data_IF_300643907563
#
_entry.id   IF_300643907563
#
_cell.length_a   1.000
_cell.length_b   1.000
_cell.length_c   1.000
_cell.angle_alpha   90.00
_cell.angle_beta   90.00
_cell.angle_gamma   90.00
#
_symmetry.space_group_name_H-M   'P 1'
#
loop_
_entity.id
_entity.type
_entity.pdbx_description
1 polymer ?
#
# COMPACT_ATOMS: atom_id res chain seq x y z
N UNK A 1 24.16 -21.80 -13.26
CA UNK A 1 24.19 -20.93 -11.98
C UNK A 1 23.67 -21.63 -10.76
N UNK A 2 24.19 -21.23 -9.56
CA UNK A 2 23.59 -20.98 -8.22
C UNK A 2 22.37 -20.13 -7.96
N UNK A 3 21.26 -20.55 -8.22
CA UNK A 3 19.98 -20.00 -7.99
C UNK A 3 19.67 -19.61 -6.73
N UNK A 4 19.76 -20.95 -5.84
CA UNK A 4 19.90 -21.16 -4.70
C UNK A 4 20.18 -19.93 -4.02
N UNK A 5 21.46 -20.35 -3.80
CA UNK A 5 22.68 -19.31 -3.61
C UNK A 5 21.89 -17.83 -3.54
N UNK A 6 21.60 -17.44 -4.63
CA UNK A 6 21.32 -16.08 -5.38
C UNK A 6 20.12 -15.38 -4.49
N UNK A 7 19.23 -16.40 -4.49
CA UNK A 7 17.66 -15.85 -3.88
C UNK A 7 17.48 -16.48 -2.17
N UNK A 8 18.97 -16.74 -1.79
CA UNK A 8 18.36 -17.05 -0.01
C UNK A 8 17.77 -15.73 0.48
N UNK A 9 18.79 -14.49 -0.09
CA UNK A 9 18.70 -13.18 0.98
C UNK A 9 17.56 -12.86 0.19
N UNK A 10 16.86 -13.07 -0.60
CA UNK A 10 15.36 -12.62 -1.24
C UNK A 10 13.98 -13.12 -0.99
N UNK A 11 13.91 -14.40 -0.84
CA UNK A 11 13.00 -15.12 -0.46
C UNK A 11 12.67 -15.48 0.95
N UNK A 12 11.70 -15.83 1.29
CA UNK A 12 11.30 -16.81 2.72
C UNK A 12 12.33 -17.94 2.54
N UNK A 13 12.31 -18.66 1.31
CA UNK A 13 13.07 -20.03 1.74
C UNK A 13 13.34 -20.41 0.27
N UNK A 14 14.26 -21.37 0.00
CA UNK A 14 14.19 -21.75 -1.49
C UNK A 14 15.02 -23.71 -1.01
N UNK A 15 14.38 -24.07 -2.32
CA UNK A 15 14.75 -25.77 -2.58
C UNK A 15 15.53 -25.72 -3.45
N UNK A 16 16.17 -26.89 -3.62
CA UNK A 16 17.06 -27.31 -4.69
C UNK A 16 16.58 -28.91 -5.15
N UNK A 17 16.12 -29.16 -6.02
CA UNK A 17 15.63 -30.35 -6.55
C UNK A 17 16.86 -31.23 -6.96
N UNK A 18 17.17 -32.36 -6.31
CA UNK A 18 18.19 -33.28 -6.74
C UNK A 18 17.98 -34.57 -7.31
N UNK A 19 16.80 -35.07 -7.16
CA UNK A 19 15.54 -35.98 -7.64
C UNK A 19 14.63 -35.81 -7.75
N UNK A 20 13.89 -36.31 -8.72
CA UNK A 20 12.27 -35.95 -9.46
C UNK A 20 11.41 -36.73 -8.40
N UNK A 21 11.69 -38.03 -7.69
CA UNK A 21 10.72 -38.02 -7.08
C UNK A 21 10.52 -37.05 -5.83
N UNK A 22 11.32 -36.47 -5.69
CA UNK A 22 10.60 -35.20 -4.62
C UNK A 22 9.96 -33.99 -4.65
N UNK A 23 9.99 -33.57 -6.26
CA UNK A 23 9.35 -32.62 -6.58
C UNK A 23 7.96 -32.61 -6.14
N UNK A 24 6.82 -33.58 -5.97
CA UNK A 24 5.61 -33.57 -5.35
C UNK A 24 5.55 -32.94 -3.97
N UNK A 25 6.89 -33.40 -3.16
CA UNK A 25 6.87 -33.05 -2.20
C UNK A 25 7.25 -31.46 -1.72
N UNK A 26 8.41 -31.43 -1.91
CA UNK A 26 8.66 -29.93 -2.29
C UNK A 26 7.84 -28.96 -2.51
N UNK A 27 6.88 -29.11 -3.89
CA UNK A 27 6.38 -28.15 -4.10
C UNK A 27 5.61 -27.72 -3.22
N UNK A 28 4.70 -29.18 -2.40
CA UNK A 28 3.64 -29.07 -1.30
C UNK A 28 4.18 -28.22 0.16
N UNK A 29 5.56 -28.37 0.48
CA UNK A 29 6.42 -27.64 1.56
C UNK A 29 6.49 -26.72 0.93
N UNK A 30 6.49 -25.80 -0.15
CA UNK A 30 7.29 -24.50 -0.87
C UNK A 30 5.89 -23.35 -0.11
N UNK A 31 4.35 -24.40 -1.01
CA UNK A 31 3.42 -23.40 -0.83
C UNK A 31 2.87 -23.20 0.59
N UNK A 32 3.24 -24.65 1.59
CA UNK A 32 2.78 -24.40 3.15
C UNK A 32 3.49 -23.49 3.38
N UNK A 33 5.68 -23.39 3.21
CA UNK A 33 6.37 -22.38 3.61
C UNK A 33 5.64 -20.83 3.24
N UNK A 34 5.22 -20.60 2.29
CA UNK A 34 4.72 -19.19 1.44
C UNK A 34 3.60 -18.62 1.77
N UNK A 35 3.04 -19.79 2.50
CA UNK A 35 1.38 -19.35 2.82
C UNK A 35 1.04 -19.35 4.24
N UNK A 36 1.92 -19.24 5.01
CA UNK A 36 2.12 -19.67 6.84
C UNK A 36 3.23 -18.24 7.09
N UNK A 37 2.49 -18.53 8.48
CA UNK A 37 2.78 -17.16 8.99
C UNK A 37 3.13 -16.05 8.22
N UNK A 38 4.13 -15.35 8.29
CA UNK A 38 4.06 -14.16 7.78
C UNK A 38 4.35 -14.47 5.86
N UNK A 39 3.48 -14.72 4.88
CA UNK A 39 3.78 -14.99 3.80
C UNK A 39 4.79 -14.10 3.53
N UNK A 40 5.58 -14.90 2.08
CA UNK A 40 6.27 -14.96 1.46
C UNK A 40 6.83 -15.87 0.41
N UNK A 41 7.96 -15.14 -0.62
CA UNK A 41 7.99 -15.95 -1.95
C UNK A 41 8.94 -17.01 -1.82
N UNK A 42 8.51 -18.30 -2.24
CA UNK A 42 9.67 -19.39 -2.41
C UNK A 42 10.31 -19.84 -3.54
N UNK A 43 11.59 -20.04 -3.07
CA UNK A 43 11.94 -20.03 -4.67
C UNK A 43 11.93 -21.90 -4.58
N UNK A 44 11.83 -22.78 -5.45
CA UNK A 44 12.38 -24.24 -6.00
C UNK A 44 12.52 -24.59 -7.17
N UNK A 45 13.97 -24.61 -7.23
CA UNK A 45 14.92 -24.75 -8.28
C UNK A 45 15.00 -26.36 -8.84
N UNK A 46 14.28 -26.55 -10.13
CA UNK A 46 14.17 -28.20 -10.38
C UNK A 46 15.50 -28.03 -11.79
N UNK A 47 16.71 -28.39 -11.35
CA UNK A 47 17.47 -28.82 -12.22
C UNK A 47 17.22 -29.32 -13.76
N UNK A 48 17.49 -29.11 -14.80
CA UNK A 48 16.98 -29.61 -16.36
C UNK A 48 17.34 -30.91 -16.15
N UNK A 49 18.69 -31.65 -15.51
CA UNK A 49 18.68 -32.57 -15.85
C UNK A 49 18.13 -33.93 -14.87
N UNK A 50 17.02 -32.96 -13.98
CA UNK A 50 16.12 -33.59 -12.74
C UNK A 50 14.83 -34.13 -14.22
N UNK A 51 14.42 -33.71 -14.92
CA UNK A 51 13.45 -33.30 -15.77
C UNK A 51 13.87 -34.16 -17.34
N UNK A 52 14.98 -34.35 -17.02
CA UNK A 52 15.22 -34.91 -18.64
C UNK A 52 15.11 -36.28 -18.32
N UNK A 53 13.71 -36.97 -19.65
CA UNK A 53 13.64 -38.48 -19.58
C UNK A 53 14.94 -39.59 -19.75
N UNK A 54 15.82 -39.21 -20.22
CA UNK A 54 16.97 -40.23 -19.93
C UNK A 54 18.32 -40.26 -19.14
N UNK A 55 18.09 -39.70 -18.40
CA UNK A 55 18.41 -39.55 -16.61
C UNK A 55 17.98 -40.51 -15.70
N UNK A 56 18.95 -40.96 -15.23
CA UNK A 56 17.91 -42.24 -14.35
C UNK A 56 17.40 -41.35 -12.63
N UNK A 57 17.43 -40.78 -12.62
CA UNK A 57 17.12 -39.57 -11.26
C UNK A 57 15.71 -38.49 -12.09
N UNK A 58 15.55 -39.20 -12.90
CA UNK A 58 14.23 -38.32 -13.11
C UNK A 58 13.01 -39.22 -13.32
N UNK A 59 13.26 -40.57 -12.59
CA UNK A 59 12.18 -41.64 -12.93
C UNK A 59 11.69 -41.17 -11.53
N UNK A 60 9.97 -40.74 -11.72
CA UNK A 60 9.52 -40.48 -10.43
C UNK A 60 7.73 -41.27 -10.63
N UNK A 61 7.24 -41.33 -9.49
CA UNK A 61 6.28 -42.53 -9.66
C UNK A 61 5.15 -41.09 -8.78
N UNK A 62 4.30 -40.26 -9.35
CA UNK A 62 3.10 -39.34 -9.25
C UNK A 62 2.20 -39.96 -8.02
N UNK A 63 2.25 -39.19 -6.76
CA UNK A 63 1.55 -39.28 -5.72
C UNK A 63 1.18 -37.89 -4.98
N UNK A 64 -0.40 -38.26 -4.76
CA UNK A 64 -1.05 -37.02 -3.82
C UNK A 64 -1.10 -37.41 -2.68
N UNK A 65 -0.60 -38.25 -2.19
CA UNK A 65 -0.34 -38.30 -0.53
C UNK A 65 1.13 -38.22 -0.33
N UNK A 66 0.93 -36.52 -0.11
CA UNK A 66 2.14 -36.41 0.17
C UNK A 66 2.46 -35.80 1.88
N UNK A 67 2.91 -36.20 2.71
CA UNK A 67 2.95 -35.30 4.23
C UNK A 67 4.09 -34.99 4.10
N UNK A 68 3.67 -33.16 4.59
CA UNK A 68 4.69 -32.20 4.91
C UNK A 68 5.38 -32.71 6.21
N UNK A 69 6.77 -32.35 6.62
CA UNK A 69 7.80 -32.60 7.26
C UNK A 69 8.55 -31.80 6.90
N UNK A 70 8.33 -30.38 8.05
CA UNK A 70 9.30 -29.07 7.84
C UNK A 70 9.99 -29.18 9.43
N UNK A 71 10.72 -29.66 10.00
CA UNK A 71 11.22 -29.91 10.96
C UNK A 71 11.79 -28.36 11.61
N UNK A 72 11.38 -27.53 12.86
CA UNK A 72 11.64 -26.55 13.26
C UNK A 72 11.16 -25.25 12.48
N UNK A 73 9.75 -25.65 11.67
CA UNK A 73 8.75 -24.64 11.03
C UNK A 73 7.54 -24.78 11.63
N UNK A 74 7.27 -23.98 13.03
CA UNK A 74 6.29 -23.63 13.26
C UNK A 74 5.79 -22.78 13.23
N UNK A 75 4.74 -22.36 12.75
CA UNK A 75 4.08 -20.79 12.83
C UNK A 75 3.27 -20.75 13.93
N UNK A 76 2.74 -19.45 14.49
CA UNK A 76 2.50 -19.84 15.49
C UNK A 76 1.13 -18.92 14.98
N UNK A 77 -0.10 -19.60 15.25
CA UNK A 77 -1.37 -18.97 15.15
C UNK A 77 -2.15 -18.89 15.88
N UNK A 78 -2.04 -19.04 17.63
CA UNK A 78 -2.98 -19.00 18.11
C UNK A 78 -2.82 -17.36 18.79
N UNK A 79 -3.03 -16.79 19.49
CA UNK A 79 -3.02 -15.62 20.38
C UNK A 79 -2.66 -15.75 21.68
N UNK A 80 -2.01 -14.79 22.27
CA UNK A 80 -1.65 -15.39 24.39
C UNK A 80 -2.42 -14.38 24.79
N UNK A 81 -3.56 -15.12 25.58
CA UNK A 81 -4.72 -14.65 26.12
C UNK A 81 -4.25 -13.85 27.32
N UNK A 82 -3.08 -13.83 27.93
CA UNK A 82 -2.34 -12.61 28.83
C UNK A 82 -2.02 -11.35 28.06
N UNK A 83 -1.42 -11.29 26.98
CA UNK A 83 -1.34 -10.14 25.97
C UNK A 83 -2.54 -9.23 25.87
N UNK A 84 -3.48 -10.60 25.45
CA UNK A 84 -4.93 -9.70 24.90
C UNK A 84 -5.42 -8.94 26.12
N UNK A 85 -5.64 -9.51 27.77
CA UNK A 85 -5.93 -8.72 28.49
C UNK A 85 -4.97 -7.58 28.77
N UNK A 86 -4.07 -7.74 29.29
CA UNK A 86 -2.89 -6.45 29.00
C UNK A 86 -2.86 -5.29 27.85
N UNK A 87 -3.24 -5.98 26.79
CA UNK A 87 -3.90 -4.77 25.75
C UNK A 87 -4.99 -4.38 25.77
N UNK A 88 -6.17 -4.71 26.30
CA UNK A 88 -7.33 -3.97 26.65
C UNK A 88 -7.02 -3.51 28.17
N UNK A 89 -6.09 -3.72 29.07
CA UNK A 89 -6.50 -2.63 30.25
C UNK A 89 -5.54 -1.28 29.35
N UNK A 90 -4.32 -1.05 28.60
CA UNK A 90 -3.99 -0.42 28.41
C UNK A 90 -5.42 0.83 27.19
N UNK A 91 -6.00 0.38 26.50
CA UNK A 91 -6.73 0.84 25.78
C UNK A 91 -8.23 1.34 26.90
N UNK A 92 -8.64 0.72 28.15
CA UNK A 92 -9.13 1.25 28.72
C UNK A 92 -8.80 2.69 29.24
N UNK A 93 -7.28 2.67 29.65
CA UNK A 93 -6.79 3.82 30.65
C UNK A 93 -6.21 4.77 29.42
N UNK A 94 -6.76 4.35 28.46
CA UNK A 94 -5.58 5.14 27.52
C UNK A 94 -6.47 6.65 26.81
N UNK A 95 -6.32 7.79 26.75
CA UNK A 95 -7.10 9.32 26.68
C UNK A 95 -6.79 9.81 25.21
N UNK A 96 -5.64 9.48 24.21
CA UNK A 96 -5.43 9.53 23.20
C UNK A 96 -4.95 8.27 22.54
N UNK A 97 -5.97 7.25 22.03
CA UNK A 97 -5.49 5.94 21.39
C UNK A 97 -5.90 5.92 19.97
N UNK A 98 -4.53 5.43 19.56
CA UNK A 98 -4.91 5.75 17.78
C UNK A 98 -4.50 4.29 17.30
N UNK A 99 -5.82 3.19 16.35
CA UNK A 99 -5.22 1.57 15.73
C UNK A 99 -4.38 2.13 14.46
N UNK A 100 -3.17 1.93 14.52
CA UNK A 100 -1.75 1.88 13.38
C UNK A 100 -2.02 1.07 13.19
N UNK A 101 -2.58 0.72 11.71
CA UNK A 101 -3.41 -0.41 10.86
C UNK A 101 -2.09 -0.33 9.26
N UNK A 102 -1.74 -1.71 9.71
CA UNK A 102 -0.61 -2.37 8.30
C UNK A 102 -1.03 -2.61 7.55
N UNK A 103 -0.57 -3.06 6.38
CA UNK A 103 -0.68 -4.27 5.94
C UNK A 103 -0.94 -5.81 6.13
N UNK A 104 -0.84 -5.64 7.21
CA UNK A 104 -1.13 -7.29 8.28
C UNK A 104 -2.94 -7.61 7.41
N UNK A 105 -3.40 -6.67 8.44
CA UNK A 105 -5.28 -6.18 8.00
C UNK A 105 -5.32 -7.19 6.55
N UNK A 106 -5.15 -6.84 5.94
CA UNK A 106 -5.50 -7.22 4.34
C UNK A 106 -4.93 -8.73 3.86
N UNK A 107 -4.08 -8.95 4.75
CA UNK A 107 -3.32 -10.60 4.42
C UNK A 107 -4.06 -11.23 5.76
N UNK A 108 -4.37 -11.11 6.69
CA UNK A 108 -5.39 -11.38 7.58
C UNK A 108 -6.64 -11.64 7.32
N UNK A 109 -7.36 -11.02 6.24
CA UNK A 109 -9.14 -11.07 5.63
C UNK A 109 -9.36 -9.88 7.29
N UNK A 110 -8.67 -9.49 8.03
CA UNK A 110 -9.35 -8.83 8.91
C UNK A 110 -9.94 -7.66 9.00
N UNK A 111 -10.35 -6.82 7.83
CA UNK A 111 -11.02 -6.21 7.40
C UNK A 111 -11.84 -5.73 8.78
N UNK A 112 -13.23 -6.62 8.53
CA UNK A 112 -14.27 -6.12 9.16
C UNK A 112 -14.39 -6.44 10.71
N UNK A 113 -12.98 -7.04 11.07
CA UNK A 113 -12.48 -7.77 12.47
C UNK A 113 -12.53 -6.22 13.24
N UNK A 114 -11.43 -5.52 12.41
CA UNK A 114 -10.68 -4.21 12.71
C UNK A 114 -11.82 -3.10 12.48
N UNK A 115 -12.81 -2.87 11.52
CA UNK A 115 -14.24 -1.78 11.83
C UNK A 115 -14.65 -2.45 13.49
N UNK A 116 -15.23 -3.43 13.59
CA UNK A 116 -15.81 -3.74 14.85
C UNK A 116 -15.33 -3.39 16.04
N UNK A 117 -13.91 -3.68 16.18
CA UNK A 117 -13.01 -3.26 17.24
C UNK A 117 -12.85 -1.46 17.45
N UNK A 118 -12.52 -0.68 16.36
CA UNK A 118 -13.13 0.53 16.28
C UNK A 118 -14.05 1.10 16.47
N UNK A 119 -15.45 0.92 15.83
CA UNK A 119 -16.33 0.89 16.60
C UNK A 119 -17.26 0.97 17.56
N UNK A 120 -16.35 -0.36 18.11
CA UNK A 120 -17.07 -0.71 19.85
C UNK A 120 -15.99 0.36 20.84
N UNK A 121 -14.96 0.49 20.44
CA UNK A 121 -14.04 1.19 21.20
C UNK A 121 -13.88 3.00 20.92
N UNK A 122 -14.50 3.43 19.64
CA UNK A 122 -14.55 4.56 19.44
C UNK A 122 -13.27 5.11 18.94
N UNK A 123 -12.36 4.58 19.15
CA UNK A 123 -10.87 4.79 18.66
C UNK A 123 -10.41 4.84 17.09
N UNK A 124 -9.98 6.26 16.91
CA UNK A 124 -9.69 6.25 15.30
C UNK A 124 -8.69 5.99 14.82
N UNK A 125 -8.79 5.55 13.51
CA UNK A 125 -8.10 4.69 12.82
C UNK A 125 -6.69 5.37 11.99
N UNK A 126 -5.68 5.20 11.37
CA UNK A 126 -4.50 5.26 10.68
C UNK A 126 -4.53 4.09 9.47
N UNK A 127 -4.41 3.92 8.30
CA UNK A 127 -4.25 3.16 7.52
C UNK A 127 -2.85 3.42 6.82
N UNK A 128 -1.80 2.81 6.77
CA UNK A 128 -0.57 2.67 5.79
C UNK A 128 -0.67 2.52 5.09
N UNK A 129 -0.03 3.25 3.75
CA UNK A 129 0.21 2.95 2.13
C UNK A 129 -0.48 1.08 1.65
N UNK A 130 0.54 0.68 2.88
CA UNK A 130 0.22 -0.58 2.18
C UNK A 130 -1.25 -1.24 3.11
N UNK A 131 -2.07 -0.01 3.62
CA UNK A 131 -3.45 -0.73 4.36
C UNK A 131 -4.44 -0.04 3.82
N UNK A 132 -3.99 1.11 2.66
CA UNK A 132 -5.32 1.68 2.11
C UNK A 132 -6.67 0.48 2.05
N UNK A 133 -7.62 0.77 2.33
CA UNK A 133 -8.75 0.29 2.05
C UNK A 133 -9.06 -0.97 3.22
N UNK A 134 -8.29 -1.21 3.98
CA UNK A 134 -8.59 -1.90 5.65
C UNK A 134 -9.20 -1.68 6.23
N UNK A 135 -9.97 -0.28 5.92
CA UNK A 135 -10.56 0.70 6.89
C UNK A 135 -11.15 1.48 5.84
N UNK A 136 -12.98 1.84 5.73
CA UNK A 136 -13.22 2.62 4.88
C UNK A 136 -12.62 3.90 5.11
N UNK A 137 -12.20 4.77 3.91
CA UNK A 137 -12.24 6.06 4.08
C UNK A 137 -12.85 7.42 4.46
N UNK A 138 -14.28 6.79 4.24
CA UNK A 138 -15.39 7.47 4.09
C UNK A 138 -15.84 7.22 5.56
N UNK A 139 -15.55 6.83 6.54
CA UNK A 139 -15.72 6.55 8.19
C UNK A 139 -15.33 7.51 8.75
N UNK A 140 -16.20 7.96 10.05
CA UNK A 140 -16.17 9.20 10.88
C UNK A 140 -14.81 8.86 11.24
N UNK A 141 -14.25 7.77 12.38
CA UNK A 141 -13.25 7.44 12.72
C UNK A 141 -11.78 6.92 11.69
N UNK A 142 -12.11 7.33 10.68
CA UNK A 142 -10.92 6.95 9.84
C UNK A 142 -10.13 8.95 9.64
N UNK A 143 -8.66 8.36 10.17
CA UNK A 143 -8.36 9.83 9.96
C UNK A 143 -6.80 9.94 8.70
N UNK A 144 -6.88 8.99 7.79
CA UNK A 144 -6.35 8.73 6.87
C UNK A 144 -4.70 8.26 6.96
N UNK A 145 -4.17 8.77 5.85
CA UNK A 145 -2.73 7.66 5.90
C UNK A 145 -2.05 8.41 6.64
N UNK A 146 -0.95 7.80 7.56
CA UNK A 146 0.20 8.29 8.57
C UNK A 146 1.27 8.46 7.28
N UNK A 147 2.53 8.88 7.34
CA UNK A 147 4.25 8.97 7.44
C UNK A 147 4.39 10.24 6.38
N UNK A 148 5.78 9.99 5.99
CA UNK A 148 6.14 10.62 5.30
C UNK A 148 4.79 11.79 4.04
N UNK A 149 4.04 11.22 3.58
CA UNK A 149 3.01 11.72 2.48
C UNK A 149 2.04 11.57 3.26
N UNK A 150 1.64 11.87 4.44
CA UNK A 150 0.57 11.37 5.23
C UNK A 150 -0.56 11.98 5.38
N UNK A 151 -1.64 12.27 5.51
CA UNK A 151 -3.05 13.73 6.24
C UNK A 151 -2.36 13.83 7.79
N UNK A 152 -2.17 15.18 7.43
CA UNK A 152 -1.87 16.40 8.97
C UNK A 152 -2.12 15.13 9.87
N UNK A 153 -3.50 15.24 9.82
CA UNK A 153 -4.27 14.75 11.16
C UNK A 153 -3.88 13.49 11.52
N UNK A 154 -3.71 12.41 10.81
CA UNK A 154 -3.64 10.89 10.78
C UNK A 154 -1.83 11.52 11.48
N UNK A 155 -0.63 11.91 10.74
CA UNK A 155 0.42 11.89 11.65
C UNK A 155 0.75 12.62 12.43
N UNK A 156 -0.21 13.55 12.70
CA UNK A 156 -0.10 14.35 14.23
C UNK A 156 -1.00 13.84 15.33
N UNK A 157 -2.10 12.55 14.82
CA UNK A 157 -2.67 11.81 15.59
C UNK A 157 -1.69 11.09 16.47
N UNK A 158 -1.06 10.20 15.38
CA UNK A 158 -0.16 9.44 15.85
C UNK A 158 1.31 9.74 16.66
N UNK A 159 1.55 10.93 16.67
CA UNK A 159 2.45 11.50 17.04
C UNK A 159 2.27 12.34 18.75
N UNK A 160 0.84 12.88 18.93
CA UNK A 160 0.33 13.11 19.76
C UNK A 160 -0.11 12.28 20.91
N UNK A 161 -0.39 10.35 20.28
CA UNK A 161 -0.88 9.89 21.19
C UNK A 161 -0.27 9.39 22.34
N UNK A 162 -1.23 8.75 23.62
CA UNK A 162 -0.78 8.16 24.36
C UNK A 162 -0.84 6.18 24.33
N UNK A 163 -1.75 5.94 23.41
CA UNK A 163 -1.41 4.88 22.84
C UNK A 163 -1.25 4.32 21.37
N UNK A 164 -0.69 3.53 21.18
CA UNK A 164 -0.60 3.15 19.81
C UNK A 164 -1.13 1.55 19.94
N UNK A 165 -1.98 1.55 19.05
CA UNK A 165 -2.41 -0.13 19.07
C UNK A 165 -1.84 -0.79 17.45
N UNK A 166 -0.68 -1.09 17.21
CA UNK A 166 -0.07 -1.40 15.78
C UNK A 166 -0.70 -3.16 15.52
N UNK A 167 -1.27 -3.23 14.50
CA UNK A 167 -2.16 -4.03 13.89
C UNK A 167 -1.58 -4.27 12.49
N UNK A 168 -0.79 -4.79 12.51
CA UNK A 168 0.22 -5.93 11.48
C UNK A 168 0.70 -4.89 10.98
N UNK A 169 1.51 -4.03 11.27
CA UNK A 169 2.48 -2.87 11.28
C UNK A 169 3.83 -3.24 11.48
N UNK A 170 4.75 -2.78 10.36
CA UNK A 170 5.90 -3.04 10.95
C UNK A 170 7.01 -2.09 11.58
N UNK A 171 6.25 -0.56 11.85
CA UNK A 171 6.86 0.79 12.44
C UNK A 171 8.16 0.98 11.03
N UNK A 172 7.68 0.96 9.68
CA UNK A 172 8.63 1.65 8.77
C UNK A 172 9.06 2.85 8.89
N UNK A 173 9.86 3.41 8.71
CA UNK A 173 10.71 4.81 8.46
C UNK A 173 10.40 5.75 7.70
N UNK A 174 9.45 5.26 6.88
CA UNK A 174 8.36 6.28 5.85
C UNK A 174 7.18 6.73 6.89
N UNK A 175 6.84 5.91 8.24
CA UNK A 175 5.77 6.31 9.20
C UNK A 175 6.52 6.91 10.31
N UNK A 176 7.76 5.89 10.64
CA UNK A 176 7.90 6.94 12.10
C UNK A 176 9.07 7.85 11.73
N UNK A 177 9.58 8.50 10.70
CA UNK A 177 10.65 9.10 10.70
C UNK A 177 11.71 9.05 11.12
N UNK A 178 12.36 9.87 11.92
CA UNK A 178 13.27 9.92 13.29
C UNK A 178 12.64 9.20 14.60
N UNK A 179 13.38 8.46 14.64
CA UNK A 179 12.53 7.42 15.91
C UNK A 179 12.89 8.09 17.56
N UNK A 180 13.90 8.68 17.80
CA UNK A 180 13.92 9.55 19.02
C UNK A 180 12.79 10.22 19.29
N UNK A 181 12.09 10.87 18.09
CA UNK A 181 10.75 11.86 18.30
C UNK A 181 9.72 11.52 18.41
N UNK A 182 9.34 9.68 17.59
CA UNK A 182 8.45 9.44 17.07
C UNK A 182 7.39 9.11 18.19
N UNK A 183 6.19 9.27 18.62
CA UNK A 183 5.30 8.74 19.50
C UNK A 183 6.02 9.01 20.98
N UNK A 184 6.81 10.22 21.36
CA UNK A 184 7.67 9.98 22.52
C UNK A 184 6.74 9.44 23.94
N UNK A 185 5.13 9.53 24.00
CA UNK A 185 4.21 9.81 24.93
C UNK A 185 3.74 8.31 24.89
N UNK A 186 3.65 7.80 23.64
CA UNK A 186 2.97 6.44 23.48
C UNK A 186 3.20 5.42 23.88
N UNK A 187 2.09 4.44 25.00
CA UNK A 187 2.34 3.03 24.93
C UNK A 187 1.98 2.74 23.59
N UNK A 188 2.86 1.47 23.36
CA UNK A 188 2.29 0.70 22.75
C UNK A 188 2.27 -0.89 22.36
N UNK A 189 0.74 -0.94 21.67
CA UNK A 189 0.66 -2.56 21.66
C UNK A 189 0.72 -3.18 20.45
N UNK A 190 1.49 -4.15 20.15
CA UNK A 190 2.29 -4.48 18.94
C UNK A 190 1.64 -6.01 18.62
N UNK A 191 0.51 -5.71 17.42
CA UNK A 191 0.02 -7.29 17.17
C UNK A 191 0.84 -7.21 15.74
N UNK A 192 1.79 -8.98 15.73
CA UNK A 192 2.02 -8.96 14.62
C UNK A 192 2.24 -10.39 14.62
N UNK A 193 2.58 -11.13 13.27
CA UNK A 193 2.51 -12.27 12.77
C UNK A 193 4.03 -12.94 13.25
N UNK A 194 5.30 -11.92 12.62
CA UNK A 194 6.48 -12.44 12.47
C UNK A 194 7.31 -11.64 13.95
N UNK A 195 7.40 -13.04 14.57
CA UNK A 195 8.36 -12.50 15.44
C UNK A 195 9.41 -11.57 15.51
N UNK A 196 9.95 -11.64 14.34
CA UNK A 196 11.42 -10.85 14.26
C UNK A 196 11.08 -9.74 13.71
N UNK A 197 9.82 -9.14 13.69
CA UNK A 197 9.30 -7.74 13.68
C UNK A 197 9.09 -7.09 15.25
N UNK A 198 8.64 -7.64 15.67
CA UNK A 198 8.73 -7.15 17.07
C UNK A 198 9.70 -7.18 18.14
N UNK A 199 9.55 -5.64 18.36
CA UNK A 199 10.74 -4.78 19.07
C UNK A 199 11.55 -4.45 18.27
N UNK A 200 12.12 -4.50 16.99
CA UNK A 200 12.68 -4.66 15.88
C UNK A 200 13.15 -2.72 15.38
N UNK A 201 11.78 -2.07 16.11
CA UNK A 201 12.06 -0.87 15.42
C UNK A 201 11.43 -0.12 16.53
N UNK A 202 10.19 -0.20 17.46
CA UNK A 202 9.81 0.14 18.55
C UNK A 202 9.65 -0.95 19.07
N UNK A 203 10.59 -0.69 20.74
CA UNK A 203 9.76 -2.24 21.76
C UNK A 203 8.09 -1.86 22.19
N UNK A 204 7.72 -2.97 22.37
CA UNK A 204 6.10 -2.76 22.91
C UNK A 204 6.23 -2.97 24.17
N UNK A 205 5.08 -2.36 24.63
CA UNK A 205 4.79 -2.68 26.44
C UNK A 205 3.68 -3.89 26.26
N UNK A 206 3.30 -3.82 25.11
CA UNK A 206 2.47 -5.58 25.20
C UNK A 206 2.87 -5.64 23.62
N UNK A 207 3.10 -7.21 23.15
CA UNK A 207 3.53 -7.90 22.12
C UNK A 207 2.20 -9.02 21.96
N UNK A 208 1.87 -9.01 20.71
CA UNK A 208 0.68 -10.18 20.44
C UNK A 208 1.00 -10.73 19.72
N UNK A 209 2.27 -11.77 19.76
CA UNK A 209 2.66 -12.34 18.54
C UNK A 209 1.20 -13.96 17.82
N UNK A 210 1.14 -13.64 16.44
CA UNK A 210 0.13 -14.00 16.36
C UNK A 210 -0.29 -13.58 14.89
N UNK A 211 -1.72 -14.38 14.47
CA UNK A 211 -2.40 -13.63 13.11
C UNK A 211 -3.19 -12.70 14.26
N UNK A 212 -3.34 -11.53 13.18
CA UNK A 212 -3.67 -10.15 13.69
C UNK A 212 -4.89 -10.15 13.68
N UNK A 213 -5.68 -10.71 12.87
CA UNK A 213 -7.25 -11.39 12.62
C UNK A 213 -8.02 -11.87 14.03
N UNK A 214 -6.92 -12.82 14.61
CA UNK A 214 -7.22 -13.92 15.60
C UNK A 214 -6.73 -12.66 17.20
N UNK A 215 -6.07 -11.95 16.86
CA UNK A 215 -5.69 -10.81 17.94
C UNK A 215 -6.60 -9.72 18.12
N UNK A 216 -7.58 -9.42 17.22
CA UNK A 216 -8.23 -8.34 17.02
C UNK A 216 -9.66 -8.68 17.64
N UNK A 217 -9.82 -10.21 17.09
CA UNK A 217 -11.54 -10.86 17.64
C UNK A 217 -11.33 -10.90 19.00
N UNK A 218 -9.93 -11.67 19.65
CA UNK A 218 -9.96 -11.61 21.34
C UNK A 218 -9.92 -10.76 22.11
N UNK A 219 -9.47 -9.46 21.30
CA UNK A 219 -9.76 -8.01 22.02
C UNK A 219 -11.13 -7.58 21.86
N UNK A 220 -11.65 -7.60 20.90
CA UNK A 220 -13.08 -7.29 20.91
C UNK A 220 -14.26 -8.01 21.71
N UNK A 221 -13.95 -10.16 21.76
CA UNK A 221 -14.45 -10.37 22.99
C UNK A 221 -14.14 -9.84 24.82
N UNK A 222 -12.94 -9.66 24.71
CA UNK A 222 -12.08 -9.08 26.08
C UNK A 222 -13.04 -7.60 26.41
N UNK A 223 -13.17 -6.62 25.05
CA UNK A 223 -13.72 -5.51 25.35
C UNK A 223 -15.00 -5.34 25.41
N UNK A 224 -15.26 -6.21 24.43
CA UNK A 224 -16.95 -6.80 25.21
C UNK A 224 -17.47 -6.77 26.07
N UNK A 225 -16.64 -7.83 26.75
CA UNK A 225 -17.28 -8.63 27.82
C UNK A 225 -16.75 -8.00 29.30
N UNK A 226 -15.95 -7.26 29.47
CA UNK A 226 -15.24 -6.78 30.33
C UNK A 226 -15.05 -4.56 30.40
N UNK A 227 -15.96 -4.42 29.42
CA UNK A 227 -16.16 -3.08 29.11
C UNK A 227 -14.86 -2.45 28.42
N UNK A 228 -15.19 -1.57 27.98
CA UNK A 228 -14.45 -0.48 26.73
C UNK A 228 -13.78 0.72 27.85
N UNK A 229 -13.59 0.50 28.61
CA UNK A 229 -13.73 1.98 30.04
C UNK A 229 -14.18 3.07 30.42
N UNK A 230 -13.87 3.90 31.19
CA UNK A 230 -14.78 5.04 31.72
C UNK A 230 -13.85 5.79 31.55
N UNK A 231 -13.14 6.06 30.61
CA UNK A 231 -11.64 7.35 30.08
C UNK A 231 -13.01 8.36 29.15
N UNK A 232 -12.61 9.60 29.25
CA UNK A 232 -13.75 10.47 28.26
C UNK A 232 -12.59 11.34 27.17
N UNK A 233 -12.58 10.47 26.14
CA UNK A 233 -12.01 10.66 25.19
C UNK A 233 -12.26 11.55 24.15
N UNK A 234 -13.36 13.13 24.56
CA UNK A 234 -14.30 14.01 23.63
C UNK A 234 -13.15 14.83 23.49
N UNK A 235 -12.38 15.47 24.19
CA UNK A 235 -11.05 16.57 24.33
C UNK A 235 -10.60 16.19 22.76
N UNK A 236 -10.06 14.49 22.91
CA UNK A 236 -9.17 13.73 22.15
C UNK A 236 -9.89 13.99 20.74
N UNK A 237 -11.18 13.32 20.29
CA UNK A 237 -11.64 13.45 19.75
C UNK A 237 -12.18 14.54 18.80
N UNK A 238 -12.56 15.94 19.84
CA UNK A 238 -12.86 17.07 19.18
C UNK A 238 -11.47 18.18 18.64
N UNK A 239 -10.28 17.61 19.36
CA UNK A 239 -8.87 18.44 18.44
C UNK A 239 -8.39 17.09 17.68
N UNK A 240 -9.11 15.66 16.92
CA UNK A 240 -8.65 15.37 15.92
C UNK A 240 -9.77 15.97 14.76
N UNK A 241 -11.03 16.18 15.09
CA UNK A 241 -11.90 17.36 14.28
C UNK A 241 -11.27 18.41 14.28
N UNK A 242 -11.00 19.49 14.90
CA UNK A 242 -9.88 20.40 14.68
C UNK A 242 -9.39 20.58 13.08
N UNK A 243 -8.39 19.51 13.68
CA UNK A 243 -6.92 18.96 12.91
C UNK A 243 -7.63 18.79 11.41
N UNK A 244 -9.11 18.14 11.02
CA UNK A 244 -9.44 17.95 10.07
C UNK A 244 -9.56 18.78 9.38
N UNK A 245 -10.78 19.43 9.62
CA UNK A 245 -10.71 21.15 9.86
C UNK A 245 -10.04 22.26 8.78
N UNK A 246 -9.13 22.22 9.85
CA UNK A 246 -7.95 23.01 9.45
C UNK A 246 -7.10 22.84 8.56
N UNK A 247 -6.30 21.55 8.45
CA UNK A 247 -5.78 20.62 7.58
C UNK A 247 -6.42 19.76 6.56
N UNK A 248 -6.72 19.97 6.13
CA UNK A 248 -7.84 19.14 5.29
C UNK A 248 -6.56 18.63 4.11
N UNK A 249 -6.71 17.50 2.97
CA UNK A 249 -5.77 17.50 2.12
C UNK A 249 -6.40 18.26 1.14
N UNK A 250 -5.90 19.38 0.05
CA UNK A 250 -6.15 20.22 -0.56
C UNK A 250 -5.22 20.77 -1.15
N UNK A 251 -5.22 20.89 -2.09
CA UNK A 251 -4.28 22.02 -3.63
C UNK A 251 -5.33 23.26 -3.77
N UNK A 252 -4.02 23.75 -4.34
CA UNK A 252 -5.03 25.17 -5.39
C UNK A 252 -5.69 24.86 -6.43
N UNK A 253 -6.89 24.86 -6.39
CA UNK A 253 -7.81 24.70 -7.86
C UNK A 253 -7.47 25.19 -8.61
N UNK A 254 -7.80 24.80 -9.97
CA UNK A 254 -7.41 25.17 -11.18
C UNK A 254 -7.79 26.28 -11.67
N UNK A 255 -8.24 27.32 -12.43
CA UNK A 255 -9.05 27.78 -13.27
C UNK A 255 -8.55 28.01 -14.97
N UNK A 256 -9.51 28.06 -15.66
CA UNK A 256 -9.27 28.55 -16.86
C UNK A 256 -8.27 28.95 -17.45
N UNK A 257 -6.92 27.50 -18.28
CA UNK A 257 -5.93 28.21 -18.65
C UNK A 257 -4.98 28.02 -18.04
N UNK A 258 -4.91 27.52 -16.48
CA UNK A 258 -4.00 26.78 -15.98
C UNK A 258 -3.52 25.18 -16.11
N UNK A 259 -2.42 24.95 -15.90
CA UNK A 259 -1.78 23.58 -15.95
C UNK A 259 -3.04 22.60 -15.13
N UNK A 260 -2.57 21.43 -16.19
CA UNK A 260 -3.73 20.17 -15.33
C UNK A 260 -3.51 19.88 -13.99
N UNK A 261 -4.17 19.92 -12.93
CA UNK A 261 -3.60 19.20 -11.64
C UNK A 261 -3.51 17.67 -11.52
N UNK A 262 -3.02 16.90 -10.99
CA UNK A 262 -2.69 15.36 -10.88
C UNK A 262 -3.63 15.07 -10.22
N UNK A 263 -3.43 16.44 -9.18
CA UNK A 263 -4.51 15.71 -7.53
C UNK A 263 -6.03 15.89 -8.18
N UNK A 264 -6.64 16.75 -9.86
CA UNK A 264 -8.28 17.11 -9.81
C UNK A 264 -8.28 15.43 -10.80
N UNK A 265 -7.06 15.43 -11.53
CA UNK A 265 -7.24 13.99 -11.88
C UNK A 265 -7.92 12.50 -11.02
N UNK A 266 -6.95 12.88 -10.54
CA UNK A 266 -7.69 11.42 -9.36
C UNK A 266 -8.67 11.30 -9.05
N UNK A 267 -9.45 12.75 -8.87
CA UNK A 267 -10.67 12.84 -8.00
C UNK A 267 -11.33 12.62 -9.41
N UNK A 268 -11.17 13.41 -10.34
CA UNK A 268 -12.13 12.98 -11.19
C UNK A 268 -12.53 11.35 -11.68
N UNK A 269 -10.96 10.46 -11.73
CA UNK A 269 -11.09 9.08 -11.94
C UNK A 269 -11.71 8.29 -10.71
N UNK A 270 -11.70 8.89 -9.57
CA UNK A 270 -12.58 8.41 -8.31
C UNK A 270 -13.70 8.71 -8.54
N UNK A 271 -14.68 9.69 -8.76
CA UNK A 271 -15.71 10.10 -9.02
C UNK A 271 -16.57 9.78 -10.39
N UNK A 272 -15.97 9.15 -11.24
CA UNK A 272 -16.38 8.87 -12.72
C UNK A 272 -16.29 7.10 -12.33
N UNK A 273 -15.98 6.61 -11.71
CA UNK A 273 -15.71 5.04 -11.64
C UNK A 273 -16.33 4.42 -10.52
N UNK A 274 -17.12 2.93 -10.71
CA UNK A 274 -17.77 2.14 -9.29
C UNK A 274 -16.79 2.31 -8.01
N UNK A 275 -17.36 1.80 -7.05
CA UNK A 275 -16.46 2.33 -5.40
C UNK A 275 -15.53 0.75 -5.34
N UNK A 276 -16.09 -0.40 -6.08
CA UNK A 276 -14.96 -1.61 -6.27
C UNK A 276 -13.84 -1.68 -7.29
N UNK A 277 -13.56 -0.47 -7.80
CA UNK A 277 -12.95 -0.61 -8.92
C UNK A 277 -11.65 -0.28 -8.22
N UNK A 278 -10.70 -1.53 -8.77
CA UNK A 278 -8.99 -1.85 -8.63
C UNK A 278 -7.90 -0.63 -9.14
N UNK A 279 -7.18 -0.36 -8.19
CA UNK A 279 -6.36 0.74 -8.49
C UNK A 279 -5.50 0.02 -8.28
N UNK A 280 -4.45 -0.08 -9.62
CA UNK A 280 -2.65 -0.41 -9.22
C UNK A 280 -1.93 0.88 -9.41
N UNK A 281 -1.05 1.35 -9.21
CA UNK A 281 0.16 1.99 -8.97
C UNK A 281 1.15 2.05 -9.18
N UNK A 282 2.10 2.42 -10.05
CA UNK A 282 3.40 2.63 -9.94
C UNK A 282 3.91 3.67 -8.83
N UNK A 283 5.33 4.00 -8.83
CA UNK A 283 5.62 4.62 -7.74
C UNK A 283 6.44 5.77 -8.00
N UNK A 284 5.81 6.65 -7.00
CA UNK A 284 6.48 7.89 -7.08
C UNK A 284 5.64 9.45 -7.14
N UNK A 285 5.44 10.20 -7.43
CA UNK A 285 4.18 11.59 -6.75
C UNK A 285 3.01 11.01 -7.43
N UNK A 286 2.33 9.93 -8.47
CA UNK A 286 1.56 9.96 -9.00
C UNK A 286 0.99 8.51 -7.56
N UNK A 287 1.59 8.19 -7.08
CA UNK A 287 1.70 6.93 -6.28
C UNK A 287 0.79 7.93 -4.69
N UNK A 288 1.45 8.93 -4.50
CA UNK A 288 1.32 9.60 -3.49
C UNK A 288 -0.26 10.00 -3.25
N UNK A 289 -0.31 10.91 -4.36
CA UNK A 289 -1.47 11.50 -5.27
C UNK A 289 -2.92 10.38 -5.03
N UNK A 290 -2.69 9.02 -5.39
CA UNK A 290 -3.97 8.12 -6.20
C UNK A 290 -4.32 7.90 -4.90
N UNK A 291 -2.95 7.53 -3.48
CA UNK A 291 -3.38 7.19 -2.08
C UNK A 291 -3.92 8.25 -1.10
N UNK A 292 -3.92 9.44 -1.74
CA UNK A 292 -4.46 10.51 -0.97
C UNK A 292 -5.67 10.99 -1.14
N UNK A 293 -5.86 11.17 -2.65
CA UNK A 293 -6.83 11.97 -3.26
C UNK A 293 -8.28 10.55 -3.86
N UNK A 294 -7.90 9.45 -3.85
CA UNK A 294 -8.67 8.24 -4.18
C UNK A 294 -9.19 8.09 -3.01
N UNK A 295 -10.40 7.76 -2.56
CA UNK A 295 -11.21 7.45 -1.85
C UNK A 295 -11.10 5.69 -1.37
N UNK A 296 -10.55 4.67 -0.80
CA UNK A 296 -10.70 3.65 -0.74
C UNK A 296 -11.22 3.26 0.50
N UNK A 297 -12.79 2.65 -0.17
CA UNK A 297 -13.52 2.53 1.10
C UNK A 297 -13.80 1.08 1.11
N UNK A 298 -13.04 0.66 0.32
CA UNK A 298 -13.08 -1.38 0.39
C UNK A 298 -12.09 -2.55 0.49
N UNK A 299 -11.41 -3.09 1.08
CA UNK A 299 -10.59 -3.74 0.59
C UNK A 299 -10.12 -4.39 -0.10
N UNK A 300 -8.95 -4.95 -0.67
CA UNK A 300 -8.00 -5.26 -1.80
C UNK A 300 -8.72 -4.05 -3.33
N UNK A 301 -9.07 -2.97 -3.27
CA UNK A 301 -8.97 -2.22 -4.02
C UNK A 301 -7.68 -1.66 -4.49
N UNK A 302 -6.96 -1.55 -3.39
CA UNK A 302 -5.35 -0.81 -3.88
C UNK A 302 -4.15 -1.96 -3.89
N UNK A 303 -3.35 -1.70 -4.59
CA UNK A 303 -2.52 -2.23 -5.43
C UNK A 303 -1.12 -1.52 -5.52
N UNK A 304 -0.18 -1.90 -4.64
CA UNK A 304 1.37 -0.95 -4.88
C UNK A 304 2.42 -1.72 -4.73
N UNK A 305 3.63 -1.03 -4.96
CA UNK A 305 4.90 -1.49 -4.59
C UNK A 305 5.34 -0.56 -3.51
N UNK A 306 4.57 -0.46 -2.45
CA UNK A 306 5.01 0.38 -1.50
C UNK A 306 6.01 0.03 -0.22
N UNK A 307 6.55 -1.39 -0.29
CA UNK A 307 7.63 -2.13 0.50
C UNK A 307 8.80 -1.66 -0.46
N UNK A 308 9.10 -1.96 -1.52
CA UNK A 308 10.53 -2.16 -2.53
C UNK A 308 10.54 -0.75 -3.43
N UNK A 309 8.94 -0.13 -3.71
CA UNK A 309 9.33 0.77 -4.19
C UNK A 309 9.58 0.62 -5.62
N UNK A 310 9.05 -0.47 -6.60
CA UNK A 310 9.79 -0.49 -7.91
C UNK A 310 8.47 0.11 -8.85
N UNK A 311 9.21 0.90 -9.88
CA UNK A 311 8.50 1.76 -10.57
C UNK A 311 8.38 0.58 -11.88
N UNK A 312 7.31 1.47 -12.31
CA UNK A 312 6.97 0.15 -13.40
C UNK A 312 5.92 -1.08 -12.92
N UNK A 313 5.71 -1.22 -12.09
CA UNK A 313 5.03 -2.45 -10.99
C UNK A 313 3.32 -2.14 -11.79
N UNK A 314 2.74 -0.91 -12.19
CA UNK A 314 1.02 -0.43 -12.49
C UNK A 314 0.50 -1.79 -13.23
N UNK A 315 1.29 -1.29 -14.41
CA UNK A 315 0.73 -2.10 -15.46
C UNK A 315 0.93 -3.85 -15.52
N UNK A 316 1.74 -4.46 -15.26
CA UNK A 316 1.31 -5.86 -15.04
C UNK A 316 0.67 -6.24 -13.36
N UNK A 317 0.75 -5.07 -12.76
CA UNK A 317 -0.19 -5.43 -11.42
C UNK A 317 -1.67 -5.27 -12.14
N UNK A 318 -1.90 -4.54 -12.89
CA UNK A 318 -3.54 -4.15 -13.44
C UNK A 318 -3.64 -4.76 -14.17
N UNK A 319 -2.76 -5.95 -15.09
CA UNK A 319 -3.16 -6.85 -15.99
C UNK A 319 -3.45 -8.14 -15.20
N UNK A 320 -3.03 -8.64 -13.85
CA UNK A 320 -2.98 -9.27 -13.20
C UNK A 320 -4.68 -9.02 -11.98
N UNK A 321 -4.82 -8.52 -12.09
CA UNK A 321 -6.02 -7.68 -11.37
C UNK A 321 -7.34 -8.22 -12.01
N UNK A 322 -7.20 -7.82 -13.38
CA UNK A 322 -8.32 -7.64 -14.82
C UNK A 322 -7.96 -9.34 -14.85
N UNK A 323 -7.41 -10.26 -14.43
CA UNK A 323 -7.18 -11.50 -15.01
C UNK A 323 -8.38 -12.37 -13.65
N UNK A 324 -7.53 -11.80 -12.26
CA UNK A 324 -8.12 -12.15 -11.31
C UNK A 324 -9.47 -11.90 -11.33
N UNK A 325 -10.00 -10.90 -11.78
CA UNK A 325 -11.84 -9.95 -11.54
C UNK A 325 -12.11 -9.70 -12.67
N UNK A 326 -12.31 -10.55 -13.71
CA UNK A 326 -12.98 -10.16 -14.99
C UNK A 326 -13.55 -8.75 -15.74
N UNK A 327 -14.84 -8.78 -14.28
CA UNK A 327 -16.26 -8.76 -13.97
C UNK A 327 -15.78 -6.63 -13.98
N UNK A 328 -14.73 -6.95 -12.93
CA UNK A 328 -14.24 -5.48 -12.13
C UNK A 328 -13.69 -4.57 -13.20
N UNK A 329 -13.61 -3.08 -13.07
CA UNK A 329 -13.02 -2.47 -13.55
C UNK A 329 -11.43 -1.81 -12.94
N UNK A 330 -10.33 -1.42 -13.67
CA UNK A 330 -8.83 -1.81 -13.42
C UNK A 330 -8.82 -0.57 -13.84
N UNK A 331 -8.14 0.31 -13.22
CA UNK A 331 -6.78 1.39 -13.37
C UNK A 331 -6.04 0.90 -13.23
N UNK A 332 -4.92 1.19 -13.47
CA UNK A 332 -3.32 1.65 -13.57
C UNK A 332 -3.14 2.96 -13.36
N UNK A 333 -2.64 3.70 -12.39
CA UNK A 333 -2.80 5.18 -12.16
C UNK A 333 -0.93 5.34 -12.04
N UNK A 334 -0.14 5.64 -13.11
CA UNK A 334 1.27 5.56 -13.10
C UNK A 334 1.84 6.88 -13.72
N UNK A 335 2.83 7.46 -13.45
CA UNK A 335 3.59 8.52 -13.95
C UNK A 335 4.47 7.73 -15.23
N UNK A 336 4.75 8.72 -15.83
CA UNK A 336 5.46 8.68 -17.71
C UNK A 336 7.24 8.00 -17.30
N UNK A 337 7.58 8.28 -16.24
CA UNK A 337 9.25 7.09 -15.55
C UNK A 337 8.59 5.72 -15.37
N UNK A 338 7.42 5.32 -14.50
CA UNK A 338 7.41 3.90 -14.59
C UNK A 338 6.78 3.54 -15.49
N UNK A 339 5.90 4.09 -16.63
CA UNK A 339 5.43 3.88 -17.81
C UNK A 339 6.31 3.49 -18.88
N UNK A 340 7.48 4.03 -18.98
CA UNK A 340 9.14 3.45 -19.68
C UNK A 340 9.28 2.25 -19.18
N UNK A 341 8.74 1.60 -18.26
CA UNK A 341 9.70 0.80 -17.54
C UNK A 341 9.16 -0.44 -18.06
N UNK A 342 7.45 -0.39 -18.18
CA UNK A 342 6.38 -1.54 -18.33
C UNK A 342 5.73 -1.75 -19.14
N UNK A 343 5.89 -0.81 -20.28
CA UNK A 343 4.73 -0.13 -21.09
C UNK A 343 4.50 -1.58 -22.20
N UNK A 344 5.78 -2.14 -22.27
CA UNK A 344 5.37 -3.33 -23.33
C UNK A 344 4.82 -4.27 -23.05
N UNK A 345 4.15 -4.51 -21.76
CA UNK A 345 3.01 -5.44 -21.31
C UNK A 345 2.08 -4.72 -22.00
N UNK A 346 1.50 -4.15 -22.03
CA UNK A 346 0.62 -3.40 -23.05
C UNK A 346 0.07 -4.41 -24.01
N UNK A 347 1.02 -4.93 -24.69
CA UNK A 347 1.13 -5.98 -25.93
C UNK A 347 0.48 -6.88 -26.05
N UNK A 348 1.18 -7.63 -24.49
CA UNK A 348 0.00 -8.90 -23.43
C UNK A 348 -0.94 -8.05 -23.64
N UNK A 349 -1.73 -7.50 -22.93
CA UNK A 349 -2.75 -7.15 -22.65
C UNK A 349 -4.06 -7.11 -23.60
N UNK A 350 -3.33 -5.84 -25.31
CA UNK A 350 -4.09 -6.06 -26.08
C UNK A 350 -4.19 -7.39 -27.09
N UNK A 351 -3.51 -8.30 -27.18
CA UNK A 351 -3.18 -9.94 -27.71
C UNK A 351 -4.33 -10.94 -26.71
N UNK A 352 -4.34 -10.40 -25.41
CA UNK A 352 -5.33 -11.32 -24.71
C UNK A 352 -6.36 -10.73 -24.44
N UNK A 353 -7.14 -9.85 -25.41
CA UNK A 353 -8.21 -8.97 -24.81
C UNK A 353 -8.56 -8.75 -23.31
N UNK A 354 -7.30 -8.03 -22.56
CA UNK A 354 -7.33 -7.51 -20.67
C UNK A 354 -7.63 -6.23 -21.19
N UNK A 355 -8.89 -5.50 -20.80
CA UNK A 355 -9.33 -4.17 -21.08
C UNK A 355 -8.96 -3.25 -19.74
N UNK A 356 -7.77 -3.47 -19.22
CA UNK A 356 -7.04 -2.49 -18.34
C UNK A 356 -7.06 -0.50 -18.66
N UNK A 357 -7.12 -0.04 -18.09
CA UNK A 357 -7.63 1.43 -17.85
C UNK A 357 -6.05 1.89 -17.52
N UNK A 358 -5.13 3.16 -18.34
CA UNK A 358 -4.43 3.53 -17.42
C UNK A 358 -4.38 5.16 -17.56
N UNK A 359 -4.06 5.66 -16.62
CA UNK A 359 -4.32 6.92 -16.22
C UNK A 359 -2.55 7.40 -15.96
N UNK A 360 -1.85 7.95 -17.12
CA UNK A 360 -0.45 8.71 -17.25
C UNK A 360 -0.48 10.39 -16.73
N UNK A 361 0.19 10.22 -15.31
CA UNK A 361 0.19 11.56 -15.11
C UNK A 361 1.15 11.57 -15.02
N UNK A 362 1.71 12.66 -16.86
CA UNK A 362 3.02 12.68 -17.29
C UNK A 362 3.63 14.70 -16.92
N UNK A 363 3.95 14.61 -16.06
CA UNK A 363 4.67 15.68 -15.60
C UNK A 363 6.35 16.17 -16.34
N UNK A 364 6.65 15.06 -17.64
CA UNK A 364 7.98 15.13 -17.87
C UNK A 364 9.52 15.06 -16.88
N UNK A 365 8.88 14.68 -16.09
CA UNK A 365 9.79 14.46 -14.61
C UNK A 365 10.09 12.92 -13.89
N UNK A 366 10.92 12.63 -13.38
CA UNK A 366 11.29 11.79 -12.15
C UNK A 366 10.65 12.85 -11.05
N UNK A 367 9.29 13.16 -10.98
CA UNK A 367 8.45 13.94 -10.29
C UNK A 367 8.89 14.29 -8.50
N UNK A 368 9.16 12.81 -8.05
CA UNK A 368 9.53 12.67 -6.54
C UNK A 368 10.82 13.03 -6.22
N UNK A 369 11.66 12.91 -7.08
CA UNK A 369 13.26 13.17 -7.21
C UNK A 369 13.20 14.62 -7.24
N UNK A 370 12.87 15.27 -8.51
CA UNK A 370 12.59 16.42 -9.03
C UNK A 370 12.77 17.46 -7.57
N UNK A 371 11.25 16.95 -6.81
CA UNK A 371 10.57 17.59 -5.48
C UNK A 371 11.64 17.85 -4.97
N UNK A 372 12.47 16.71 -4.45
CA UNK A 372 13.57 16.38 -3.22
C UNK A 372 14.53 17.61 -3.69
N UNK A 373 14.95 17.65 -5.00
CA UNK A 373 16.05 18.49 -5.75
C UNK A 373 15.49 20.14 -5.43
N UNK A 374 14.33 20.30 -5.75
CA UNK A 374 13.41 21.62 -4.89
C UNK A 374 13.34 22.43 -3.78
N UNK A 375 13.04 21.24 -3.14
CA UNK A 375 13.15 21.55 -2.00
C UNK A 375 13.97 21.36 -1.03
N UNK A 376 14.92 20.84 -0.95
CA UNK A 376 16.15 20.25 -0.46
C UNK A 376 17.47 20.26 -1.15
N UNK A 377 18.12 20.82 -1.94
CA UNK A 377 19.34 20.51 -2.59
C UNK A 377 19.34 22.75 -3.46
N UNK A 378 18.40 23.20 -3.20
CA UNK A 378 19.06 24.65 -3.79
C UNK A 378 18.41 24.56 -5.69
N UNK A 379 17.16 23.63 -5.76
CA UNK A 379 16.90 23.69 -7.22
C UNK A 379 18.02 23.24 -8.15
N UNK A 380 18.73 22.34 -7.74
CA UNK A 380 20.12 21.89 -8.14
C UNK A 380 19.83 20.50 -9.20
N UNK A 381 18.48 20.64 -10.00
CA UNK A 381 18.05 19.61 -10.69
C UNK A 381 19.08 19.10 -11.54
N UNK A 382 19.37 17.54 -11.05
CA UNK A 382 20.61 16.71 -12.05
C UNK A 382 19.46 15.62 -12.35
N UNK A 383 19.79 15.40 -13.88
CA UNK A 383 19.05 13.67 -14.56
C UNK A 383 17.67 13.41 -13.88
N UNK A 384 17.17 14.77 -13.55
CA UNK A 384 15.15 14.24 -13.49
C UNK A 384 14.33 14.60 -14.52
N UNK A 385 14.76 15.16 -15.68
CA UNK A 385 14.22 15.86 -17.04
C UNK A 385 14.06 14.49 -17.58
N UNK A 386 12.77 14.15 -17.96
CA UNK A 386 12.35 12.57 -18.91
C UNK A 386 12.32 13.60 -20.23
N UNK A 387 11.85 13.97 -20.83
CA UNK A 387 11.31 14.87 -22.12
C UNK A 387 9.88 15.39 -21.81
N UNK A 388 9.66 16.34 -22.64
CA UNK A 388 8.70 17.38 -22.88
C UNK A 388 7.47 16.40 -24.51
N UNK A 389 8.38 16.12 -25.20
CA UNK A 389 7.52 16.25 -26.25
C UNK A 389 8.14 14.03 -26.88
N UNK A 390 9.07 13.38 -26.29
CA UNK A 390 9.32 11.81 -26.65
C UNK A 390 9.52 10.95 -25.77
N UNK A 391 9.39 10.00 -25.64
CA UNK A 391 8.08 9.24 -26.54
C UNK A 391 6.54 10.73 -26.49
N UNK A 392 6.02 10.27 -27.81
CA UNK A 392 4.59 10.79 -27.70
C UNK A 392 3.90 9.28 -27.40
N UNK A 393 3.56 9.48 -25.99
CA UNK A 393 2.67 8.03 -25.34
C UNK A 393 1.54 7.92 -25.76
N UNK A 394 0.43 8.61 -26.31
CA UNK A 394 -0.68 8.47 -27.18
C UNK A 394 0.06 7.56 -28.55
N UNK A 395 0.70 7.80 -29.05
CA UNK A 395 0.73 7.06 -30.62
C UNK A 395 2.03 5.87 -29.92
N UNK A 396 2.75 6.03 -28.65
CA UNK A 396 2.82 4.69 -28.81
C UNK A 396 1.96 3.72 -28.32
N UNK A 397 1.44 4.08 -27.42
CA UNK A 397 -0.28 3.27 -26.35
C UNK A 397 -0.74 2.13 -28.00
N UNK A 398 -1.03 3.43 -28.90
CA UNK A 398 -1.87 3.03 -30.65
C UNK A 398 -0.91 1.92 -31.12
N UNK A 399 0.32 2.35 -31.14
CA UNK A 399 1.28 1.14 -31.89
C UNK A 399 1.38 -0.20 -31.01
N UNK A 400 0.92 -0.02 -30.16
CA UNK A 400 0.95 -1.29 -28.76
C UNK A 400 -0.83 -2.14 -29.29
N UNK A 401 -1.84 -2.02 -30.09
CA UNK A 401 -2.86 -1.72 -30.00
C UNK A 401 -3.93 -1.12 -29.35
N UNK A 402 -3.59 -0.34 -28.29
CA UNK A 402 -4.37 0.13 -27.23
C UNK A 402 -5.53 1.46 -28.17
N UNK A 403 -5.99 1.94 -27.08
CA UNK A 403 -6.80 3.38 -27.68
C UNK A 403 -5.90 4.20 -26.85
N UNK A 404 -5.33 5.16 -26.93
CA UNK A 404 -4.34 6.41 -26.60
C UNK A 404 -5.44 7.63 -26.92
N UNK A 405 -5.01 8.20 -25.42
CA UNK A 405 -5.78 9.78 -25.12
C UNK A 405 -4.88 10.38 -25.09
N UNK A 406 -5.12 11.75 -25.40
CA UNK A 406 -3.82 12.97 -24.73
C UNK A 406 -5.08 13.93 -24.08
N UNK A 407 -4.63 14.25 -23.10
CA UNK A 407 -5.28 15.30 -22.69
C UNK A 407 -4.30 16.66 -21.63
N UNK A 408 -4.56 17.80 -22.34
CA UNK A 408 -3.88 19.08 -22.33
C UNK A 408 -4.41 19.85 -21.23
N UNK A 409 -5.74 19.95 -21.40
CA UNK A 409 -6.98 21.15 -20.68
C UNK A 409 -7.29 20.16 -19.39
N UNK A 410 -8.16 21.10 -18.59
CA UNK A 410 -8.57 20.13 -17.12
C UNK A 410 -9.96 20.07 -17.88
N UNK A 411 -10.97 21.10 -18.65
CA UNK A 411 -12.45 21.04 -18.96
C UNK A 411 -12.29 19.81 -19.79
N UNK A 412 -11.09 18.73 -20.44
CA UNK A 412 -11.41 17.72 -21.02
C UNK A 412 -11.62 16.27 -20.27
N UNK A 413 -11.06 16.50 -19.22
CA UNK A 413 -10.74 14.70 -18.14
C UNK A 413 -11.85 14.43 -18.04
N UNK A 414 -13.03 14.85 -17.52
CA UNK A 414 -13.79 14.38 -17.14
C UNK A 414 -14.04 13.11 -18.37
N UNK A 415 -14.73 14.14 -19.48
CA UNK A 415 -14.81 13.51 -21.02
C UNK A 415 -13.81 12.25 -21.62
N UNK A 416 -12.56 12.83 -21.21
CA UNK A 416 -11.69 11.42 -21.64
C UNK A 416 -11.99 10.20 -20.81
N UNK A 417 -12.07 10.70 -19.47
CA UNK A 417 -12.34 9.39 -18.46
C UNK A 417 -13.66 8.69 -18.68
N UNK A 418 -14.59 9.30 -19.13
CA UNK A 418 -16.07 8.73 -19.29
C UNK A 418 -15.81 7.63 -20.63
N UNK A 419 -15.32 8.15 -21.87
CA UNK A 419 -14.96 8.05 -23.27
C UNK A 419 -13.61 6.36 -22.63
N UNK A 420 -12.92 6.33 -22.15
CA UNK A 420 -12.29 5.00 -21.42
C UNK A 420 -12.78 4.59 -20.29
N UNK A 421 -13.77 4.80 -19.91
CA UNK A 421 -14.54 3.55 -19.25
C UNK A 421 -15.67 2.97 -19.45
N UNK A 422 -16.14 3.29 -21.17
CA UNK A 422 -17.26 2.83 -22.48
C UNK A 422 -16.23 1.58 -23.06
N UNK A 423 -15.07 1.92 -22.74
CA UNK A 423 -13.93 0.75 -23.71
C UNK A 423 -13.52 -0.47 -23.29
N UNK A 424 -14.55 -1.86 -23.45
CA UNK A 424 -14.11 -2.89 -22.44
C UNK A 424 -13.78 -3.55 -23.62
N UNK A 425 -13.27 -3.87 -24.75
CA UNK A 425 -12.88 -4.96 -25.82
C UNK A 425 -11.11 -4.54 -25.54
N UNK A 426 -10.68 -4.24 -25.14
CA UNK A 426 -9.32 -3.30 -25.22
C UNK A 426 -8.44 -2.57 -24.31
N UNK A 427 -6.96 -2.50 -23.56
CA UNK A 427 -6.49 -1.70 -23.25
C UNK A 427 -6.79 -0.40 -23.25
N UNK A 428 -6.80 1.05 -22.32
CA UNK A 428 -6.82 2.27 -22.96
C UNK A 428 -5.91 3.06 -22.27
N UNK A 429 -4.52 4.09 -22.56
CA UNK A 429 -4.36 4.80 -22.03
C UNK A 429 -4.21 6.56 -21.83
N UNK A 430 -4.13 6.87 -21.14
CA UNK A 430 -4.72 8.68 -21.39
C UNK A 430 -3.30 9.50 -20.65
N UNK A 431 -3.17 9.84 -21.72
CA UNK A 431 -1.85 11.02 -21.24
C UNK A 431 -2.10 11.81 -20.91
N UNK A 432 -2.11 12.30 -19.71
CA UNK A 432 -2.75 13.28 -18.75
C UNK A 432 -1.71 14.66 -18.50
N UNK A 433 -1.08 15.42 -19.22
CA UNK A 433 0.18 16.08 -19.39
C UNK A 433 -0.46 17.55 -18.02
N UNK A 434 0.27 16.81 -16.79
CA UNK A 434 0.03 17.47 -16.04
C UNK A 434 1.19 18.62 -15.45
N UNK A 435 0.47 19.48 -14.40
CA UNK A 435 1.64 20.34 -13.61
C UNK A 435 2.91 20.33 -13.53
N UNK A 436 4.44 20.18 -13.77
CA UNK A 436 5.43 19.54 -13.54
C UNK A 436 6.13 20.57 -12.17
N UNK A 437 5.16 21.84 -11.87
CA UNK A 437 5.17 22.39 -10.25
C UNK A 437 4.82 21.78 -9.15
N UNK A 438 3.58 20.60 -9.96
CA UNK A 438 2.75 20.34 -8.63
C UNK A 438 3.91 19.43 -7.35
N UNK A 439 3.53 19.79 -6.11
CA UNK A 439 4.50 18.53 -4.95
C UNK A 439 3.24 18.34 -4.42
N UNK A 440 4.00 16.85 -3.54
CA UNK A 440 3.23 16.03 -3.03
C UNK A 440 3.02 16.70 -1.49
N UNK A 441 2.29 17.23 -0.59
CA UNK A 441 2.08 17.70 0.74
C UNK A 441 0.77 16.80 1.13
N UNK A 442 0.96 17.06 1.99
CA UNK A 442 1.80 17.24 3.14
C UNK A 442 2.95 16.32 3.06
N UNK A 443 4.09 16.44 3.91
CA UNK A 443 5.13 16.07 3.63
C UNK A 443 6.17 16.12 5.19
N UNK A 444 6.60 14.92 5.36
CA UNK A 444 7.55 14.94 6.62
C UNK A 444 9.15 14.78 6.11
N UNK A 445 10.17 15.75 5.73
CA UNK A 445 11.66 15.44 5.52
C UNK A 445 12.10 14.23 5.67
N UNK A 446 13.11 13.76 5.10
CA UNK A 446 13.73 12.83 5.84
C UNK A 446 14.85 13.27 7.06
N UNK A 447 14.63 12.40 7.76
CA UNK A 447 15.20 12.62 9.16
C UNK A 447 14.84 13.66 10.13
N UNK A 448 13.42 14.32 9.42
CA UNK A 448 12.67 14.94 10.12
C UNK A 448 11.92 14.51 11.28
N UNK A 449 11.37 14.14 12.74
CA UNK A 449 9.76 14.32 12.94
C UNK A 449 8.77 14.47 12.30
N UNK A 450 7.99 13.40 13.00
CA UNK A 450 6.35 14.10 12.67
C UNK A 450 5.89 15.21 12.83
N UNK A 451 6.27 15.67 13.81
CA UNK A 451 6.29 17.23 14.63
C UNK A 451 6.67 18.17 13.46
N UNK A 452 7.61 17.73 12.61
CA UNK A 452 8.17 18.65 11.86
C UNK A 452 7.54 18.58 10.37
N UNK A 453 6.23 17.98 10.28
CA UNK A 453 5.78 18.28 9.09
C UNK A 453 5.13 19.20 8.42
N UNK A 454 5.82 19.44 6.96
CA UNK A 454 5.36 20.67 6.10
C UNK A 454 4.42 20.32 5.48
N UNK A 455 3.10 21.56 5.50
CA UNK A 455 1.79 21.73 5.11
C UNK A 455 2.12 22.26 3.44
N UNK A 456 1.21 22.06 2.79
CA UNK A 456 1.26 23.05 1.75
C UNK A 456 1.23 24.88 2.02
N UNK A 457 1.55 25.63 1.19
CA UNK A 457 2.10 27.12 1.65
C UNK A 457 0.96 27.55 2.12
N UNK A 458 -0.34 27.34 1.09
CA UNK A 458 -1.42 27.89 1.92
C UNK A 458 -2.17 27.73 3.25
N UNK A 459 -1.58 26.86 3.81
CA UNK A 459 -1.98 26.26 4.98
C UNK A 459 -0.87 26.37 6.29
N UNK A 460 0.20 26.90 5.40
CA UNK A 460 1.10 27.48 6.90
C UNK A 460 0.69 28.31 7.80
N UNK A 461 0.16 29.37 7.62
CA UNK A 461 -0.71 29.95 8.51
C UNK A 461 -1.61 29.73 9.72
N UNK A 462 -2.26 28.19 9.47
CA UNK A 462 -2.63 28.27 10.23
C UNK A 462 -2.15 27.46 11.24
N UNK A 463 -2.85 27.74 12.77
CA UNK A 463 -2.53 27.60 14.05
C UNK A 463 -2.99 25.93 13.80
N UNK A 464 -1.40 25.34 14.46
CA UNK A 464 -1.44 23.86 14.94
C UNK A 464 -1.95 23.14 16.00
#
# INVERSE_FOLDING_TARGET
CDTTGITQSITKHNFLVTEAQDIPRTIKEAFHIATTGRPGPVLVDIPKDIVDPGNPRSAMTWTDDVTIDLPGYNPQTEVDPEAIRAAAELIRASERPVLYVGGGILKARAADALRELAELTGISVVTTLMARGAFPDGHDLCLGMPGMHGNFTAVTAMQESDLLVALGARFDDRVTGRLDGFAPDAKIVHAEIDPAEIGKVRRPDVAIQGDVRLAIEALVAELATNGTGDVDRDAWRSRLSGWQERFPLAYEQWVPGDPLKPQYVIECLRDSTPDDTIVASGVGQHQMWASQYWKFDHPYTWINSGGLGTMGFSIPAAIGAKVAFPDRMVWAVDGDGCFQMTAQELVTATVENIPIKVALLNNSYLGMVRQWQEMFYEERYSEVFLSKDVPDYKMWAESMGCVGIRVDDPEEVESAIAKANEIDDRPVVIDFRVDAAEKVYPMVPSGATNSELVVPPFQQDQPR
#
